data_IF_397828230057
#
_entry.id   IF_397828230057
#
_cell.length_a   1.000
_cell.length_b   1.000
_cell.length_c   1.000
_cell.angle_alpha   90.00
_cell.angle_beta   90.00
_cell.angle_gamma   90.00
#
_symmetry.space_group_name_H-M   'P 1'
#
loop_
_entity.id
_entity.type
_entity.pdbx_description
1 polymer ?
#
# COMPACT_ATOMS: atom_id res chain seq x y z
N UNK A 1 0.29 -3.06 -13.99
CA UNK A 1 0.57 -1.63 -14.40
C UNK A 1 1.56 -1.62 -15.59
N UNK A 2 0.79 -0.48 -15.65
CA UNK A 2 1.65 -0.12 -17.32
C UNK A 2 2.22 1.18 -17.24
N UNK A 3 3.38 1.50 -16.04
CA UNK A 3 4.02 2.85 -16.26
C UNK A 3 4.37 2.58 -17.79
N UNK A 4 3.92 3.56 -18.36
CA UNK A 4 4.62 3.49 -19.97
C UNK A 4 5.56 4.32 -19.79
N UNK A 5 5.59 5.97 -18.73
CA UNK A 5 6.67 6.99 -18.48
C UNK A 5 7.46 6.11 -17.33
N UNK A 6 8.89 6.43 -17.90
CA UNK A 6 9.63 7.24 -16.05
C UNK A 6 10.11 8.26 -16.48
N UNK A 7 9.60 9.37 -15.40
CA UNK A 7 9.43 10.53 -15.09
C UNK A 7 10.67 10.28 -13.91
N UNK A 8 12.14 10.77 -13.67
CA UNK A 8 12.61 10.96 -12.55
C UNK A 8 12.29 12.47 -12.45
N UNK A 9 12.15 12.46 -11.26
CA UNK A 9 11.71 13.54 -10.38
C UNK A 9 12.70 14.01 -9.09
N UNK A 10 14.02 13.38 -9.09
CA UNK A 10 15.08 13.76 -7.92
C UNK A 10 15.05 12.67 -7.25
N UNK A 11 16.48 12.55 -6.07
CA UNK A 11 16.57 12.11 -5.17
C UNK A 11 15.16 11.83 -4.24
N UNK A 12 15.19 10.62 -3.33
CA UNK A 12 13.69 10.78 -2.72
C UNK A 12 13.75 11.27 -0.92
N UNK A 13 15.08 11.73 -0.67
CA UNK A 13 15.47 12.67 0.29
C UNK A 13 14.71 14.16 0.28
N UNK A 14 15.59 14.89 -1.41
CA UNK A 14 15.32 16.08 -1.17
C UNK A 14 13.40 15.96 -1.61
N UNK A 15 12.85 14.77 -2.02
CA UNK A 15 11.34 14.61 -2.63
C UNK A 15 10.74 15.19 -1.31
N UNK A 16 10.92 14.07 -0.32
CA UNK A 16 10.26 14.08 1.12
C UNK A 16 10.88 15.55 1.34
N UNK A 17 11.60 16.01 1.51
CA UNK A 17 12.27 17.42 2.34
C UNK A 17 11.12 18.66 1.61
N UNK A 18 11.00 18.67 0.62
CA UNK A 18 10.16 19.40 -0.11
C UNK A 18 8.25 19.09 0.25
N UNK A 19 7.94 18.00 -0.16
CA UNK A 19 7.04 17.80 0.23
C UNK A 19 6.52 17.97 1.99
N UNK A 20 7.54 17.87 2.62
CA UNK A 20 6.83 17.81 4.10
C UNK A 20 7.10 19.29 4.22
N UNK A 21 8.26 20.36 3.54
CA UNK A 21 8.04 22.04 3.37
C UNK A 21 6.76 22.29 2.74
N UNK A 22 5.80 21.50 2.01
CA UNK A 22 4.54 22.09 1.20
C UNK A 22 3.27 21.71 2.41
N UNK A 23 3.76 21.07 3.22
CA UNK A 23 3.21 20.72 4.13
C UNK A 23 2.28 19.53 3.96
N UNK A 24 2.48 18.70 3.43
CA UNK A 24 1.73 17.37 3.30
C UNK A 24 1.42 16.68 4.50
N UNK A 25 0.28 16.12 4.47
CA UNK A 25 -0.25 14.95 5.99
C UNK A 25 0.33 13.94 6.00
N UNK A 26 0.95 13.04 4.97
CA UNK A 26 1.47 12.51 5.22
C UNK A 26 2.19 11.72 3.73
N UNK A 27 3.60 11.33 3.33
CA UNK A 27 4.09 10.87 2.29
C UNK A 27 4.40 9.30 2.56
N UNK A 28 3.58 9.37 1.08
CA UNK A 28 3.56 7.54 0.60
C UNK A 28 5.15 7.55 -0.56
N UNK A 29 5.54 6.12 0.51
CA UNK A 29 7.22 6.05 -0.19
C UNK A 29 7.01 4.39 -0.61
N UNK A 30 6.50 4.24 -2.35
CA UNK A 30 6.52 2.83 -2.80
C UNK A 30 7.54 2.39 -3.43
N UNK A 31 8.16 1.02 -2.75
CA UNK A 31 9.30 0.32 -3.53
C UNK A 31 8.96 -0.47 -4.00
N UNK A 32 8.35 -0.60 -5.60
CA UNK A 32 7.78 -1.35 -6.86
C UNK A 32 8.61 -2.31 -6.94
N UNK A 33 9.52 -2.70 -6.79
CA UNK A 33 10.35 -3.73 -7.41
C UNK A 33 10.51 -4.61 -6.29
N UNK A 34 10.71 -4.28 -5.30
CA UNK A 34 10.80 -5.18 -4.16
C UNK A 34 10.32 -6.20 -3.63
N UNK A 35 8.96 -6.27 -3.97
CA UNK A 35 7.83 -7.13 -3.61
C UNK A 35 7.76 -8.38 -4.96
N UNK A 36 7.94 -7.78 -6.09
CA UNK A 36 8.45 -9.16 -7.23
C UNK A 36 9.94 -9.57 -6.98
N UNK A 37 10.84 -9.04 -6.67
CA UNK A 37 11.86 -9.58 -6.33
C UNK A 37 11.97 -10.35 -5.45
N UNK A 38 11.31 -10.32 -4.69
CA UNK A 38 11.28 -10.47 -3.00
C UNK A 38 12.42 -9.98 -2.11
N UNK A 39 12.76 -9.36 -2.40
CA UNK A 39 13.85 -8.98 -1.80
C UNK A 39 13.71 -8.04 0.25
N UNK A 40 12.40 -8.28 -0.05
CA UNK A 40 12.58 -7.59 1.22
C UNK A 40 12.83 -6.18 1.37
N UNK A 41 11.86 -5.64 2.45
CA UNK A 41 11.99 -3.54 2.61
C UNK A 41 13.15 -3.35 2.31
N UNK A 42 13.14 -2.07 1.92
CA UNK A 42 14.18 -1.32 1.86
C UNK A 42 14.74 -0.19 2.66
N UNK A 43 14.93 -1.18 3.43
CA UNK A 43 15.36 -0.29 4.94
C UNK A 43 16.50 0.63 5.04
N UNK A 44 17.60 0.79 4.26
CA UNK A 44 18.47 1.60 3.87
C UNK A 44 18.04 2.67 3.25
N UNK A 45 17.07 2.74 2.49
CA UNK A 45 16.62 3.93 1.87
C UNK A 45 15.99 4.99 2.94
N UNK A 46 14.97 3.65 3.84
CA UNK A 46 13.83 4.47 4.88
C UNK A 46 15.01 5.52 5.76
N UNK A 47 15.74 4.72 6.35
CA UNK A 47 16.50 5.81 7.44
C UNK A 47 17.19 6.80 6.56
N UNK A 48 17.46 6.71 5.02
CA UNK A 48 17.93 8.28 4.26
C UNK A 48 16.85 9.45 4.56
N UNK A 49 15.83 8.66 3.94
CA UNK A 49 14.59 9.57 3.77
C UNK A 49 13.98 10.22 5.11
N UNK A 50 14.15 9.41 6.12
CA UNK A 50 13.43 9.41 7.51
C UNK A 50 14.30 11.16 8.57
N UNK A 51 15.27 11.54 7.91
CA UNK A 51 15.89 12.58 8.20
C UNK A 51 15.77 13.55 7.45
N UNK A 52 14.90 13.26 6.82
CA UNK A 52 14.36 14.51 5.86
C UNK A 52 13.03 14.95 5.77
N UNK A 53 12.20 14.02 6.98
CA UNK A 53 10.68 14.26 6.91
C UNK A 53 10.26 15.47 7.86
N UNK A 54 11.10 16.06 8.30
CA UNK A 54 10.60 16.64 9.33
C UNK A 54 8.72 17.14 10.21
N UNK A 55 8.63 16.01 10.64
CA UNK A 55 7.92 15.59 11.44
C UNK A 55 6.72 15.43 10.37
N UNK A 56 6.63 15.21 9.19
CA UNK A 56 5.66 14.58 8.35
C UNK A 56 5.74 12.54 8.34
N UNK A 57 4.61 12.27 8.84
CA UNK A 57 4.18 11.12 8.89
C UNK A 57 4.81 10.29 7.69
N UNK A 58 5.78 9.35 7.78
CA UNK A 58 5.75 8.42 6.24
C UNK A 58 5.09 7.32 6.16
N UNK A 59 4.64 6.70 5.52
CA UNK A 59 4.01 5.41 5.06
C UNK A 59 4.52 4.76 4.16
N UNK A 60 5.27 3.90 4.74
CA UNK A 60 6.41 2.73 3.46
C UNK A 60 5.01 1.32 2.85
N UNK A 61 5.74 1.39 1.29
CA UNK A 61 5.13 0.05 0.82
C UNK A 61 6.25 -0.15 0.14
N UNK A 62 6.27 -1.82 0.04
CA UNK A 62 6.52 -2.71 -1.05
C UNK A 62 8.05 -3.70 -0.16
N UNK A 63 7.96 -4.76 -0.46
CA UNK A 63 9.13 -5.89 -0.31
C UNK A 63 8.39 -6.30 1.20
N UNK A 64 7.71 -5.75 1.98
CA UNK A 64 7.04 -6.62 3.01
C UNK A 64 6.65 -7.80 3.07
N UNK A 65 7.29 -9.30 3.65
CA UNK A 65 6.59 -10.22 3.61
C UNK A 65 6.02 -10.94 5.00
N UNK A 66 6.33 -10.62 6.21
CA UNK A 66 6.02 -10.58 7.36
C UNK A 66 6.04 -9.52 8.31
N UNK A 67 5.31 -9.87 9.67
CA UNK A 67 5.39 -9.11 11.13
C UNK A 67 7.04 -8.67 11.25
N UNK A 68 7.91 -9.28 11.26
CA UNK A 68 9.18 -8.77 11.55
C UNK A 68 9.99 -7.53 10.23
N UNK A 69 9.44 -8.07 8.89
CA UNK A 69 9.85 -7.08 8.17
C UNK A 69 8.75 -6.01 8.36
N UNK A 70 7.46 -5.94 9.02
CA UNK A 70 7.07 -4.57 9.56
C UNK A 70 7.17 -3.77 10.40
N UNK A 71 7.78 -4.71 11.06
CA UNK A 71 8.53 -4.44 12.70
C UNK A 71 9.60 -3.06 12.33
N UNK A 72 10.15 -4.10 11.26
CA UNK A 72 11.91 -3.47 11.08
C UNK A 72 11.57 -1.99 10.40
N UNK A 73 10.24 -1.86 9.59
CA UNK A 73 9.79 -0.43 9.10
C UNK A 73 9.80 0.50 10.05
N UNK A 74 8.64 0.57 10.90
CA UNK A 74 8.14 1.02 12.08
C UNK A 74 9.55 1.43 12.78
N UNK A 75 10.23 0.83 13.21
CA UNK A 75 11.70 1.16 14.09
C UNK A 75 12.68 2.01 13.38
N UNK A 76 12.58 1.99 11.71
CA UNK A 76 13.15 2.81 10.87
C UNK A 76 12.74 4.23 10.53
N UNK A 77 11.76 4.05 11.00
CA UNK A 77 11.17 5.96 11.07
C UNK A 77 9.74 5.23 10.24
N UNK A 78 9.28 4.98 9.59
CA UNK A 78 8.24 4.57 9.08
C UNK A 78 6.70 4.67 9.91
N UNK A 79 5.51 5.42 10.29
CA UNK A 79 4.34 5.40 11.11
C UNK A 79 3.69 4.14 10.81
N UNK A 80 3.51 4.24 9.44
CA UNK A 80 2.44 2.98 8.95
C UNK A 80 3.14 2.30 8.01
N UNK A 81 2.48 1.42 7.52
CA UNK A 81 3.22 0.68 6.04
C UNK A 81 1.66 0.47 5.49
N UNK A 82 1.61 0.28 4.16
CA UNK A 82 0.93 -0.38 3.43
C UNK A 82 1.31 -2.07 3.01
N UNK A 83 0.22 -3.01 3.50
CA UNK A 83 0.42 -4.26 2.77
C UNK A 83 -0.74 -4.53 1.87
N UNK A 84 0.23 -5.35 1.11
CA UNK A 84 -0.74 -5.76 -1.03
C UNK A 84 -1.69 -6.60 -0.39
N UNK A 85 -2.53 -7.19 -1.05
CA UNK A 85 -3.55 -8.00 -1.22
C UNK A 85 -2.73 -9.88 -1.14
N UNK A 86 -1.37 -9.80 -1.41
CA UNK A 86 -0.35 -11.03 -1.04
C UNK A 86 -0.80 -11.51 0.38
N UNK A 87 -1.24 -10.43 0.80
CA UNK A 87 -0.88 -11.07 2.72
C UNK A 87 -2.08 -11.64 3.14
N UNK A 88 -3.01 -11.64 2.43
CA UNK A 88 -4.13 -12.72 2.34
C UNK A 88 -4.61 -13.63 1.29
N UNK A 89 -3.46 -14.39 0.98
CA UNK A 89 -4.37 -15.05 -0.32
C UNK A 89 -4.76 -16.15 0.25
N UNK A 90 -5.60 -16.45 -0.80
CA UNK A 90 -6.63 -17.72 -0.13
C UNK A 90 -7.74 -17.29 0.60
N UNK A 91 -8.32 -16.18 0.94
CA UNK A 91 -9.05 -15.53 2.20
C UNK A 91 -8.01 -15.94 2.92
N UNK A 92 -7.24 -16.20 3.55
CA UNK A 92 -6.33 -16.53 4.84
C UNK A 92 -5.69 -15.10 5.52
N UNK A 93 -6.32 -14.72 6.90
CA UNK A 93 -6.20 -13.49 7.27
C UNK A 93 -4.84 -13.38 8.26
N UNK A 94 -4.42 -15.01 8.50
CA UNK A 94 -3.37 -15.16 9.33
C UNK A 94 -2.23 -13.84 9.37
N UNK A 95 -1.57 -13.78 8.49
CA UNK A 95 -0.25 -12.97 8.18
C UNK A 95 -0.60 -11.65 8.55
N UNK A 96 -1.68 -11.62 7.71
CA UNK A 96 -2.33 -9.46 8.13
C UNK A 96 -2.52 -9.21 9.88
N UNK A 97 -3.25 -10.83 10.57
CA UNK A 97 -3.23 -10.33 11.79
C UNK A 97 -2.03 -10.61 12.48
N UNK A 98 -1.03 -11.36 12.27
CA UNK A 98 0.04 -11.14 12.47
C UNK A 98 0.76 -10.02 12.57
N UNK A 99 0.73 -9.45 11.50
CA UNK A 99 1.54 -7.97 11.29
C UNK A 99 0.97 -6.91 12.14
N UNK A 100 -0.67 -6.78 11.96
CA UNK A 100 -1.77 -5.87 12.83
C UNK A 100 -1.39 -5.71 14.61
N UNK A 101 -0.96 -6.98 14.87
CA UNK A 101 -0.90 -7.43 16.35
C UNK A 101 0.83 -7.38 16.92
N UNK A 102 1.23 -7.38 15.43
CA UNK A 102 3.02 -6.73 16.16
C UNK A 102 3.26 -5.05 15.95
N UNK A 103 2.85 -4.44 15.12
CA UNK A 103 2.68 -3.40 14.77
C UNK A 103 1.73 -1.83 15.51
N UNK A 104 0.63 -2.16 15.61
CA UNK A 104 -0.76 -1.76 16.01
C UNK A 104 -1.36 -2.10 14.59
N UNK A 105 -2.96 -1.96 15.08
CA UNK A 105 -4.17 -1.67 13.72
C UNK A 105 -3.82 -0.48 13.13
N UNK A 106 -3.55 0.47 14.10
CA UNK A 106 -3.45 2.00 13.66
C UNK A 106 -2.49 2.15 12.24
N UNK A 107 -1.25 1.25 12.64
CA UNK A 107 0.13 1.55 11.81
C UNK A 107 -0.27 0.56 9.99
N UNK A 108 -1.28 -0.05 10.15
CA UNK A 108 -1.38 -0.76 8.80
C UNK A 108 -2.81 -0.73 7.96
N UNK A 109 -2.30 -0.10 6.80
CA UNK A 109 -3.32 0.35 5.63
C UNK A 109 -3.40 -1.14 4.46
N UNK A 110 -4.63 -1.37 3.83
CA UNK A 110 -4.59 -2.16 3.38
C UNK A 110 -4.68 -1.87 1.83
N UNK A 111 -3.77 -2.33 0.75
CA UNK A 111 -3.85 -1.83 -0.94
C UNK A 111 -4.76 -2.48 -1.38
N UNK A 112 -5.90 -2.44 -1.97
CA UNK A 112 -6.72 -3.44 -2.72
C UNK A 112 -6.67 -2.56 -4.41
N UNK A 113 -5.80 -3.68 -5.26
CA UNK A 113 -5.87 -3.07 -6.51
C UNK A 113 -7.13 -3.85 -7.20
N UNK A 114 -7.84 -2.77 -7.48
CA UNK A 114 -8.96 -2.45 -8.35
C UNK A 114 -9.21 -2.93 -9.89
N UNK A 115 -10.19 -3.84 -10.27
CA UNK A 115 -10.20 -4.21 -11.62
C UNK A 115 -11.66 -3.74 -11.90
N UNK A 116 -12.36 -2.81 -12.53
CA UNK A 116 -13.71 -2.87 -13.02
C UNK A 116 -14.25 -3.78 -14.41
N UNK A 117 -14.83 -4.63 -13.90
CA UNK A 117 -15.16 -5.50 -15.60
C UNK A 117 -16.92 -5.08 -15.32
N UNK A 118 -17.69 -4.59 -16.15
CA UNK A 118 -18.89 -4.24 -16.30
C UNK A 118 -19.26 -3.45 -14.87
N UNK A 119 -19.89 -4.50 -13.97
CA UNK A 119 -20.44 -3.59 -12.83
C UNK A 119 -19.74 -4.13 -11.96
N UNK A 120 -18.89 -5.32 -12.10
CA UNK A 120 -18.65 -6.10 -10.65
C UNK A 120 -17.32 -5.90 -10.47
N UNK A 121 -16.49 -5.96 -9.14
CA UNK A 121 -15.20 -5.32 -8.94
C UNK A 121 -14.31 -6.66 -8.62
N UNK A 122 -13.05 -6.28 -9.20
CA UNK A 122 -11.94 -7.18 -8.58
C UNK A 122 -10.54 -7.06 -8.44
N UNK A 123 -10.10 -7.64 -7.32
CA UNK A 123 -8.92 -7.66 -6.60
C UNK A 123 -7.93 -8.15 -7.64
N UNK A 124 -7.05 -7.36 -7.86
CA UNK A 124 -5.88 -8.04 -8.55
C UNK A 124 -4.95 -8.49 -7.78
N UNK A 125 -4.48 -9.98 -8.01
CA UNK A 125 -3.37 -10.63 -7.01
C UNK A 125 -1.68 -10.06 -7.92
N UNK A 126 -0.96 -9.16 -7.55
CA UNK A 126 0.31 -9.09 -8.69
C UNK A 126 1.14 -9.83 -8.31
N UNK A 127 1.15 -11.22 -7.02
CA UNK A 127 2.14 -11.85 -6.90
C UNK A 127 1.52 -13.69 -7.49
N UNK A 128 0.38 -13.84 -8.10
CA UNK A 128 -0.01 -14.41 -7.87
C UNK A 128 -0.64 -14.50 -9.51
N UNK A 129 -0.94 -13.55 -9.82
CA UNK A 129 -1.49 -13.05 -11.20
C UNK A 129 -2.92 -13.13 -11.60
N UNK A 130 -3.62 -12.87 -10.61
CA UNK A 130 -5.11 -13.55 -10.39
C UNK A 130 -5.62 -12.47 -10.20
N UNK A 131 -7.34 -12.54 -10.36
CA UNK A 131 -7.98 -11.87 -10.05
C UNK A 131 -9.18 -12.71 -8.67
N UNK A 132 -9.93 -12.18 -8.01
CA UNK A 132 -10.74 -12.26 -7.11
C UNK A 132 -11.75 -11.40 -6.72
N UNK A 133 -13.21 -12.06 -6.86
CA UNK A 133 -14.13 -10.91 -6.77
C UNK A 133 -14.09 -10.42 -5.44
N UNK A 134 -14.53 -8.89 -4.92
CA UNK A 134 -14.15 -8.46 -3.79
C UNK A 134 -15.40 -9.10 -2.89
N UNK A 135 -16.40 -9.29 -3.76
CA UNK A 135 -17.62 -10.20 -2.74
C UNK A 135 -17.84 -11.06 -1.91
N UNK A 136 -16.24 -11.88 -2.21
CA UNK A 136 -15.54 -12.68 -1.25
C UNK A 136 -14.73 -12.11 -0.11
N UNK A 137 -14.47 -10.99 0.00
CA UNK A 137 -14.07 -10.82 0.98
C UNK A 137 -14.63 -10.48 1.88
N UNK A 138 -14.45 -10.57 3.53
CA UNK A 138 -15.09 -10.48 4.86
C UNK A 138 -14.60 -9.08 4.95
N UNK A 139 -15.20 -7.72 5.33
CA UNK A 139 -14.75 -6.53 4.77
C UNK A 139 -15.15 -6.10 7.01
N UNK A 140 -16.28 -7.19 7.40
CA UNK A 140 -15.34 -7.12 9.05
C UNK A 140 -15.01 -7.45 9.70
N UNK A 141 -14.18 -8.27 9.21
CA UNK A 141 -13.05 -9.32 9.43
C UNK A 141 -11.59 -8.46 9.60
N UNK A 142 -11.98 -7.38 8.06
CA UNK A 142 -10.70 -6.14 7.69
C UNK A 142 -10.29 -5.49 8.39
N UNK A 143 -11.84 -4.84 9.22
CA UNK A 143 -11.87 -3.53 10.20
C UNK A 143 -11.37 -4.21 11.06
N UNK A 144 -11.49 -5.28 11.69
CA UNK A 144 -10.19 -5.40 12.93
C UNK A 144 -8.92 -5.50 12.99
N UNK A 145 -8.53 -5.57 11.31
CA UNK A 145 -7.12 -6.14 10.97
C UNK A 145 -6.42 -4.40 10.74
N UNK A 146 -6.96 -3.80 10.27
CA UNK A 146 -6.49 -2.67 9.32
C UNK A 146 -7.52 -1.44 9.69
N UNK A 147 -6.31 -0.18 9.54
CA UNK A 147 -7.24 1.09 9.76
C UNK A 147 -7.85 1.80 8.96
N UNK A 148 -6.94 1.69 7.16
CA UNK A 148 -7.48 2.17 6.15
C UNK A 148 -7.08 0.89 5.22
N UNK A 149 -8.17 1.68 3.98
CA UNK A 149 -8.13 0.11 2.56
C UNK A 149 -7.66 1.40 1.53
N UNK A 150 -6.70 1.31 1.10
CA UNK A 150 -5.95 2.39 -0.09
C UNK A 150 -6.78 1.13 -1.93
N UNK A 151 -7.31 1.88 -1.90
CA UNK A 151 -8.23 1.41 -3.37
C UNK A 151 -7.51 1.95 -4.38
N UNK A 152 -7.00 1.91 -5.58
CA UNK A 152 -6.25 2.14 -6.61
C UNK A 152 -7.24 1.19 -7.78
N UNK A 153 -7.00 2.45 -8.62
CA UNK A 153 -7.45 1.68 -9.98
C UNK A 153 -6.09 1.31 -11.16
N UNK A 154 -6.22 -0.47 -11.21
CA UNK A 154 -5.34 -1.34 -11.46
C UNK A 154 -4.83 -0.53 -13.14
N UNK A 155 -6.37 0.04 -14.04
CA UNK A 155 -6.01 0.04 -15.20
C UNK A 155 -5.44 1.56 -15.52
N UNK A 156 -6.14 2.66 -14.86
CA UNK A 156 -5.85 4.12 -15.19
C UNK A 156 -5.08 4.65 -14.62
N UNK A 157 -3.98 3.92 -13.47
CA UNK A 157 -3.06 4.30 -12.55
C UNK A 157 -1.78 4.65 -13.24
N UNK A 158 -1.56 5.53 -13.15
CA UNK A 158 -0.33 6.38 -14.23
C UNK A 158 -1.04 6.93 -15.31
N UNK A 159 -1.88 6.99 -16.01
CA UNK A 159 -2.76 7.51 -16.89
C UNK A 159 -3.31 8.69 -16.69
N UNK A 160 -3.30 9.69 -17.18
CA UNK A 160 -3.34 11.33 -17.26
C UNK A 160 -5.31 11.48 -17.37
N UNK A 161 -5.84 11.96 -16.53
CA UNK A 161 -7.11 11.82 -16.25
C UNK A 161 -8.26 11.02 -16.81
N UNK A 162 -7.64 9.70 -16.04
CA UNK A 162 -8.65 8.29 -16.26
C UNK A 162 -8.97 7.90 -15.02
N UNK A 163 -9.53 8.59 -13.92
CA UNK A 163 -9.91 7.74 -12.98
C UNK A 163 -11.10 7.15 -13.11
N UNK A 164 -11.60 5.78 -12.71
CA UNK A 164 -12.84 5.15 -13.11
C UNK A 164 -13.74 5.67 -11.64
N UNK A 165 -14.71 6.51 -11.91
CA UNK A 165 -15.20 7.07 -11.08
C UNK A 165 -16.46 6.26 -9.68
N UNK A 166 -16.82 5.19 -11.00
CA UNK A 166 -17.27 3.84 -10.64
C UNK A 166 -16.80 3.18 -9.17
N UNK A 167 -15.32 3.30 -9.06
CA UNK A 167 -14.52 3.14 -7.83
C UNK A 167 -15.23 3.96 -6.45
N UNK A 168 -16.07 4.65 -6.53
CA UNK A 168 -16.28 5.37 -5.35
C UNK A 168 -17.41 4.61 -4.47
N UNK A 169 -18.16 3.94 -5.60
CA UNK A 169 -18.90 2.69 -5.04
C UNK A 169 -18.81 1.81 -3.90
N UNK A 170 -17.30 1.51 -4.20
CA UNK A 170 -16.97 0.60 -3.19
C UNK A 170 -17.11 1.05 -1.74
N UNK A 171 -17.11 2.48 -1.72
CA UNK A 171 -17.64 3.03 -0.30
C UNK A 171 -18.34 2.53 0.58
N UNK A 172 -19.36 1.73 -0.41
CA UNK A 172 -20.64 1.17 0.10
C UNK A 172 -21.08 0.04 0.60
N UNK A 173 -19.12 -0.64 0.15
CA UNK A 173 -19.40 -2.60 -0.22
C UNK A 173 -18.68 -2.19 1.03
N UNK A 174 -17.44 -1.36 1.45
CA UNK A 174 -16.71 -1.48 2.41
C UNK A 174 -17.06 -0.79 3.55
N UNK A 175 -18.00 -0.33 3.76
CA UNK A 175 -18.80 -0.07 5.32
C UNK A 175 -19.76 -1.32 5.49
#
# INVERSE_FOLDING_TARGET
>A
RSFNEYLPIGSPEILVENLSRWGSDEILIQCFDRSKKKLGPNINLLKKITNFKKGTPLIYSGGIRNSFDALEIIKNGAERIIGGYSFFQKLNYDNLTKISNKIGKQSLILSLPIKINKNNFYIYNYVDQNFTDIKKINFDNLDKIVSEILITDMYNEGSYDKFDTRMLKLVNIIK
#
